data_IF_395057981698
#
_entry.id   IF_395057981698
#
_cell.length_a   1.000
_cell.length_b   1.000
_cell.length_c   1.000
_cell.angle_alpha   90.00
_cell.angle_beta   90.00
_cell.angle_gamma   90.00
#
_symmetry.space_group_name_H-M   'P 1'
#
loop_
_entity.id
_entity.type
_entity.pdbx_description
1 polymer ?
#
# COMPACT_ATOMS: atom_id res chain seq x y z
N UNK A 1 -27.79 -14.78 5.24
CA UNK A 1 -27.40 -14.17 5.50
C UNK A 1 -28.10 -12.69 5.50
N UNK A 2 -28.35 -11.95 6.64
CA UNK A 2 -29.56 -10.57 6.73
C UNK A 2 -29.02 -9.45 5.77
N UNK A 3 -29.91 -8.58 5.07
CA UNK A 3 -29.89 -7.19 4.35
C UNK A 3 -28.85 -6.07 5.03
N UNK A 4 -28.42 -6.22 6.12
CA UNK A 4 -27.40 -5.25 7.10
C UNK A 4 -26.14 -6.21 6.49
N UNK A 5 -25.62 -7.12 6.46
CA UNK A 5 -24.70 -7.80 6.74
C UNK A 5 -24.33 -7.77 4.99
N UNK A 6 -25.33 -8.38 3.84
CA UNK A 6 -25.22 -8.17 2.83
C UNK A 6 -24.38 -6.52 2.74
N UNK A 7 -24.96 -5.14 2.57
CA UNK A 7 -25.02 -4.40 2.13
C UNK A 7 -23.52 -3.88 3.05
N UNK A 8 -22.83 -3.98 4.05
CA UNK A 8 -21.70 -3.75 4.43
C UNK A 8 -20.75 -4.57 3.89
N UNK A 9 -20.85 -5.67 3.32
CA UNK A 9 -19.95 -6.72 2.88
C UNK A 9 -19.80 -6.30 0.89
N UNK A 10 -20.76 -5.67 0.33
CA UNK A 10 -20.43 -4.69 -0.78
C UNK A 10 -19.68 -3.60 -0.53
N UNK A 11 -20.32 -2.74 0.39
CA UNK A 11 -19.25 -1.46 0.82
C UNK A 11 -17.65 -1.76 0.99
N UNK A 12 -17.49 -3.28 1.86
CA UNK A 12 -15.82 -3.31 1.76
C UNK A 12 -15.30 -3.55 0.81
N UNK A 13 -15.99 -4.35 -0.16
CA UNK A 13 -15.93 -4.60 -1.52
C UNK A 13 -15.66 -3.97 -2.26
N UNK A 14 -16.33 -2.49 -2.68
CA UNK A 14 -15.96 -1.26 -3.42
C UNK A 14 -14.80 -0.63 -2.96
N UNK A 15 -14.41 -0.95 -0.97
CA UNK A 15 -13.41 0.39 -0.79
C UNK A 15 -12.26 -0.66 -1.10
N UNK A 16 -12.24 -2.14 -0.84
CA UNK A 16 -11.01 -2.51 -1.48
C UNK A 16 -10.49 -2.82 -2.79
N UNK A 17 -11.40 -2.56 -3.57
CA UNK A 17 -11.24 -2.18 -4.99
C UNK A 17 -10.73 -0.97 -5.63
N UNK A 18 -11.39 0.02 -4.99
CA UNK A 18 -10.64 1.51 -5.01
C UNK A 18 -9.46 2.20 -4.22
N UNK A 19 -9.09 1.84 -3.00
CA UNK A 19 -8.35 1.29 -2.33
C UNK A 19 -6.89 0.46 -3.11
N UNK A 20 -7.16 -0.52 -3.56
CA UNK A 20 -6.26 -1.41 -4.79
C UNK A 20 -5.48 -0.21 -5.95
N UNK A 21 -6.68 -0.29 -6.53
CA UNK A 21 -6.61 1.33 -7.25
C UNK A 21 -5.40 2.30 -7.30
N UNK A 22 -5.82 3.11 -5.96
CA UNK A 22 -5.06 3.87 -5.53
C UNK A 22 -3.78 3.47 -5.02
N UNK A 23 -3.90 2.54 -4.25
CA UNK A 23 -2.20 1.75 -4.15
C UNK A 23 -1.47 1.87 -5.07
N UNK A 24 -1.65 1.33 -6.29
CA UNK A 24 -1.35 1.02 -7.40
C UNK A 24 -0.81 2.33 -7.90
N UNK A 25 -1.75 3.46 -8.40
CA UNK A 25 -1.27 4.57 -8.40
C UNK A 25 -0.05 5.35 -7.38
N UNK A 26 0.07 5.38 -6.37
CA UNK A 26 1.12 5.42 -5.39
C UNK A 26 2.33 4.96 -5.62
N UNK A 27 2.04 3.39 -6.06
CA UNK A 27 3.28 2.66 -6.42
C UNK A 27 3.83 3.05 -7.91
N UNK A 28 3.27 3.65 -8.63
CA UNK A 28 4.00 4.19 -10.02
C UNK A 28 4.15 5.18 -9.88
N UNK A 29 4.06 6.40 -8.53
CA UNK A 29 4.17 7.66 -8.45
C UNK A 29 5.75 7.42 -7.79
N UNK A 30 5.42 6.20 -6.57
CA UNK A 30 6.93 6.21 -6.23
C UNK A 30 8.21 5.70 -7.31
N UNK A 31 7.71 4.55 -8.45
CA UNK A 31 8.57 4.34 -9.07
C UNK A 31 9.22 5.68 -9.73
N UNK A 32 8.62 6.70 -10.58
CA UNK A 32 8.93 7.97 -11.10
C UNK A 32 9.76 8.83 -10.18
N UNK A 33 9.20 8.55 -9.31
CA UNK A 33 10.52 9.74 -8.13
C UNK A 33 11.72 8.54 -7.60
N UNK A 34 11.36 7.04 -7.68
CA UNK A 34 13.36 6.77 -7.66
C UNK A 34 13.93 6.70 -8.83
N UNK A 35 13.31 7.11 -10.02
CA UNK A 35 13.79 7.59 -11.43
C UNK A 35 14.49 8.51 -11.21
N UNK A 36 14.09 9.63 -10.81
CA UNK A 36 14.29 11.29 -10.90
C UNK A 36 15.43 11.14 -9.53
N UNK A 37 15.10 10.44 -8.50
CA UNK A 37 16.38 10.46 -7.36
C UNK A 37 17.60 10.38 -8.39
N UNK A 38 17.17 9.13 -8.85
CA UNK A 38 18.70 8.04 -9.75
C UNK A 38 19.20 9.35 -10.31
N UNK A 39 18.68 9.91 -11.19
CA UNK A 39 19.13 10.42 -12.42
C UNK A 39 19.57 12.09 -11.74
N UNK A 40 18.98 12.68 -10.82
CA UNK A 40 19.60 14.02 -10.11
C UNK A 40 20.63 13.76 -9.27
N UNK A 41 20.83 12.07 -8.44
CA UNK A 41 22.39 12.23 -8.10
C UNK A 41 23.40 11.93 -8.83
N UNK A 42 23.27 11.05 -10.02
CA UNK A 42 24.18 11.28 -10.79
C UNK A 42 24.61 12.34 -11.96
N UNK A 43 23.60 13.43 -11.51
CA UNK A 43 23.87 14.89 -12.12
C UNK A 43 24.51 15.35 -10.80
N UNK A 44 24.32 15.38 -9.83
CA UNK A 44 25.15 16.35 -8.77
C UNK A 44 26.64 15.36 -8.44
N UNK A 45 26.71 13.85 -8.66
CA UNK A 45 27.94 13.58 -8.57
C UNK A 45 29.27 13.05 -9.56
N UNK A 46 28.53 14.24 -10.51
CA UNK A 46 29.01 14.30 -11.80
C UNK A 46 29.31 15.95 -11.53
N UNK A 47 28.62 16.83 -11.28
CA UNK A 47 28.78 18.18 -10.95
C UNK A 47 29.80 18.30 -9.89
N UNK A 48 29.72 17.47 -8.24
CA UNK A 48 30.76 17.77 -7.49
C UNK A 48 32.40 17.08 -8.43
N UNK A 49 32.21 16.10 -9.01
CA UNK A 49 33.70 15.43 -9.89
C UNK A 49 34.40 16.80 -10.18
N UNK A 50 33.10 17.59 -11.05
CA UNK A 50 33.62 18.95 -12.21
C UNK A 50 34.01 19.71 -11.49
N UNK A 51 33.25 19.78 -10.33
CA UNK A 51 34.27 21.25 -9.08
C UNK A 51 35.42 20.95 -8.48
N UNK A 52 35.25 19.25 -8.28
CA UNK A 52 37.00 19.05 -7.68
C UNK A 52 37.64 19.32 -8.54
N UNK A 53 37.28 18.79 -9.52
CA UNK A 53 38.43 19.13 -10.90
C UNK A 53 39.10 20.53 -11.19
N UNK A 54 37.88 21.26 -11.30
CA UNK A 54 38.07 22.50 -11.17
C UNK A 54 39.43 23.59 -9.99
N UNK A 55 38.79 22.88 -8.64
CA UNK A 55 39.20 23.67 -7.48
C UNK A 55 40.49 22.83 -7.18
N UNK A 56 41.23 21.61 -7.69
CA UNK A 56 42.26 21.24 -7.50
C UNK A 56 43.04 20.57 -8.74
N UNK A 57 43.11 20.65 -9.76
CA UNK A 57 43.75 20.81 -10.99
C UNK A 57 44.24 21.96 -11.84
N UNK A 58 43.23 23.41 -11.85
CA UNK A 58 43.47 24.19 -12.63
C UNK A 58 44.23 25.05 -11.61
N UNK A 59 45.32 26.10 -12.68
CA UNK A 59 45.47 26.89 -12.35
C UNK A 59 44.27 28.13 -11.60
N UNK A 60 44.90 29.01 -10.51
CA UNK A 60 43.68 29.95 -10.43
C UNK A 60 43.98 31.34 -10.66
N UNK A 61 42.66 31.73 -11.61
CA UNK A 61 42.40 32.25 -12.42
C UNK A 61 40.62 33.01 -11.79
N UNK A 62 40.76 34.37 -12.11
CA UNK A 62 39.41 35.00 -12.04
C UNK A 62 38.54 34.38 -12.98
N UNK A 63 38.69 33.74 -14.02
CA UNK A 63 37.44 32.74 -14.52
C UNK A 63 37.19 31.26 -14.00
N UNK A 64 38.35 30.44 -13.52
CA UNK A 64 37.97 29.38 -12.24
C UNK A 64 36.98 29.75 -11.20
N UNK A 65 37.50 31.24 -10.28
CA UNK A 65 36.83 31.68 -9.18
C UNK A 65 35.23 31.48 -10.04
N UNK A 66 35.30 31.91 -11.10
CA UNK A 66 33.40 32.16 -11.44
C UNK A 66 33.02 31.21 -11.75
N UNK A 67 33.96 29.80 -12.69
CA UNK A 67 33.39 28.66 -12.68
C UNK A 67 33.04 27.98 -11.88
N UNK A 68 33.88 27.63 -10.47
CA UNK A 68 33.55 27.64 -9.07
C UNK A 68 32.37 27.68 -8.18
N UNK A 69 32.40 29.16 -8.81
CA UNK A 69 31.22 29.43 -8.02
C UNK A 69 29.96 29.21 -8.68
N UNK A 70 29.87 29.17 -10.03
CA UNK A 70 28.85 28.20 -10.53
C UNK A 70 28.32 27.21 -10.62
N UNK A 71 29.70 26.00 -10.32
CA UNK A 71 29.13 24.73 -10.27
C UNK A 71 29.12 24.69 -8.57
N UNK A 72 29.23 25.64 -7.62
CA UNK A 72 29.00 25.32 -6.11
C UNK A 72 27.33 25.84 -6.41
N UNK A 73 26.98 26.39 -6.75
CA UNK A 73 25.54 27.30 -7.22
C UNK A 73 24.42 25.72 -7.90
N UNK A 74 24.49 25.14 -8.48
CA UNK A 74 24.35 23.89 -9.36
C UNK A 74 24.16 22.69 -8.46
N UNK A 75 25.42 22.56 -7.55
CA UNK A 75 24.98 21.64 -6.48
C UNK A 75 24.67 21.68 -5.46
N UNK A 76 24.32 23.22 -4.84
CA UNK A 76 23.34 23.31 -4.12
C UNK A 76 22.07 22.94 -4.62
N UNK A 77 21.77 23.67 -5.68
CA UNK A 77 20.65 23.18 -6.21
C UNK A 77 20.14 21.62 -6.43
N UNK A 78 21.00 21.44 -7.03
CA UNK A 78 20.26 19.83 -6.94
C UNK A 78 20.29 19.06 -5.65
N UNK A 79 21.33 19.10 -4.34
CA UNK A 79 21.10 18.89 -3.14
C UNK A 79 19.57 19.03 -2.44
N UNK A 80 19.30 20.41 -3.03
CA UNK A 80 18.02 20.78 -2.05
C UNK A 80 16.91 19.94 -3.46
N UNK A 81 16.80 19.89 -4.46
CA UNK A 81 16.38 18.96 -5.64
C UNK A 81 16.52 17.50 -4.72
N UNK A 82 16.99 16.89 -4.86
CA UNK A 82 17.09 15.86 -4.30
C UNK A 82 16.39 15.54 -2.55
N UNK A 83 16.54 17.07 -1.70
CA UNK A 83 15.52 16.36 -0.84
C UNK A 83 14.62 16.46 -0.80
N UNK A 84 13.97 17.22 -1.43
CA UNK A 84 12.65 17.66 -2.17
C UNK A 84 11.52 16.44 -2.56
N UNK A 85 12.83 15.60 -3.59
CA UNK A 85 12.56 14.53 -3.94
C UNK A 85 12.65 13.20 -2.98
N UNK A 86 13.16 13.20 -1.76
CA UNK A 86 13.14 12.37 -1.08
C UNK A 86 12.21 12.14 0.09
N UNK A 87 11.30 13.89 0.46
CA UNK A 87 10.43 14.14 0.77
C UNK A 87 9.23 13.66 0.41
N UNK A 88 9.41 13.75 -1.09
CA UNK A 88 8.21 13.80 -1.80
C UNK A 88 7.60 11.64 -1.43
N UNK A 89 8.90 11.56 -2.09
CA UNK A 89 9.00 9.75 -1.62
C UNK A 89 8.40 9.42 -0.15
N UNK A 90 9.10 10.08 0.93
CA UNK A 90 8.80 9.41 1.86
C UNK A 90 6.84 9.94 2.23
N UNK A 91 6.22 10.97 1.95
CA UNK A 91 5.21 10.95 1.78
C UNK A 91 4.16 9.83 1.17
N UNK A 92 4.81 10.01 -0.04
CA UNK A 92 3.86 8.61 -0.75
C UNK A 92 3.81 7.15 -0.10
N UNK A 93 5.20 7.22 0.70
CA UNK A 93 5.06 5.86 1.31
C UNK A 93 4.56 5.87 2.21
N UNK A 94 4.28 7.02 3.36
CA UNK A 94 3.50 6.97 4.27
C UNK A 94 2.06 6.79 4.11
N UNK A 95 1.71 7.24 2.84
CA UNK A 95 -0.23 7.32 1.92
C UNK A 95 -0.22 5.60 1.84
N UNK A 96 0.76 5.33 1.40
CA UNK A 96 0.90 3.90 0.65
C UNK A 96 0.66 2.47 1.96
N UNK A 97 1.31 2.92 3.04
CA UNK A 97 0.88 2.40 4.65
C UNK A 97 -0.52 2.49 4.90
N UNK A 98 -0.99 3.36 5.67
CA UNK A 98 -2.12 4.12 5.37
C UNK A 98 -3.39 3.35 4.51
N UNK A 99 -3.17 3.39 3.27
CA UNK A 99 -4.31 2.10 2.26
C UNK A 99 -3.89 0.54 2.49
N UNK A 100 -2.86 0.14 3.37
CA UNK A 100 -2.72 -1.28 3.68
C UNK A 100 -3.28 -1.32 4.80
N UNK A 101 -3.11 -0.43 6.14
CA UNK A 101 -3.98 -0.54 6.57
C UNK A 101 -5.56 -0.33 6.49
N UNK A 102 -5.95 0.58 5.83
CA UNK A 102 -7.43 0.19 5.20
C UNK A 102 -8.03 -1.21 4.86
N UNK A 103 -7.00 -1.33 3.84
CA UNK A 103 -7.04 -2.72 3.14
C UNK A 103 -7.10 -3.65 4.27
N UNK A 104 -6.47 -4.36 5.11
CA UNK A 104 -6.30 -5.15 6.29
C UNK A 104 -7.56 -4.93 6.94
N UNK A 105 -8.21 -3.85 6.99
CA UNK A 105 -9.31 -3.46 8.25
C UNK A 105 -10.57 -3.72 7.54
N UNK A 106 -11.02 -3.56 5.67
CA UNK A 106 -12.10 -4.03 5.05
C UNK A 106 -11.84 -5.75 4.78
N UNK A 107 -10.63 -6.63 4.48
CA UNK A 107 -10.63 -7.39 4.48
C UNK A 107 -11.01 -8.55 5.53
N UNK A 108 -10.91 -8.17 7.11
CA UNK A 108 -11.49 -8.46 7.44
C UNK A 108 -12.70 -8.34 8.06
N UNK A 109 -13.28 -7.36 8.08
CA UNK A 109 -14.92 -7.09 7.43
C UNK A 109 -15.26 -7.91 7.08
N UNK A 110 -14.76 -8.65 5.48
CA UNK A 110 -15.11 -9.50 4.65
C UNK A 110 -15.28 -11.01 5.21
N UNK A 111 -14.11 -11.25 5.84
CA UNK A 111 -13.82 -12.56 7.01
C UNK A 111 -14.62 -12.69 7.94
N UNK A 112 -14.81 -11.54 8.73
CA UNK A 112 -15.24 -11.71 9.76
C UNK A 112 -17.61 -12.32 8.98
N UNK A 113 -17.69 -11.37 8.26
CA UNK A 113 -18.94 -11.47 7.39
C UNK A 113 -19.19 -12.63 6.94
N UNK A 114 -18.23 -13.44 6.15
CA UNK A 114 -18.60 -14.46 5.80
C UNK A 114 -18.41 -15.82 6.95
N UNK A 115 -17.60 -15.77 7.87
CA UNK A 115 -17.37 -16.95 8.72
C UNK A 115 -18.59 -16.94 9.82
N UNK A 116 -19.23 -15.81 10.25
CA UNK A 116 -20.72 -15.94 10.77
C UNK A 116 -22.16 -16.22 9.80
N UNK A 117 -21.76 -16.28 8.31
CA UNK A 117 -22.68 -16.82 7.15
C UNK A 117 -22.37 -18.60 7.42
N UNK A 118 -20.92 -19.05 7.45
CA UNK A 118 -20.27 -20.52 7.27
C UNK A 118 -20.97 -21.13 8.94
N UNK A 119 -20.82 -20.39 9.97
CA UNK A 119 -21.43 -20.53 11.14
C UNK A 119 -23.11 -20.86 11.27
N UNK A 120 -23.47 -19.71 10.73
CA UNK A 120 -25.22 -20.14 10.90
C UNK A 120 -25.52 -21.79 9.72
N UNK A 121 -24.66 -21.32 8.98
CA UNK A 121 -25.53 -22.80 7.85
C UNK A 121 -24.97 -23.94 8.62
N UNK A 122 -24.04 -24.31 9.36
CA UNK A 122 -23.39 -25.22 10.07
C UNK A 122 -24.44 -25.46 10.99
N UNK A 123 -25.05 -24.73 12.25
CA UNK A 123 -26.12 -24.74 12.96
C UNK A 123 -27.46 -25.03 12.39
N UNK A 124 -27.76 -24.85 10.66
CA UNK A 124 -29.14 -25.10 10.56
C UNK A 124 -28.61 -26.79 10.42
N UNK A 125 -27.50 -27.29 9.74
CA UNK A 125 -27.36 -28.77 9.37
C UNK A 125 -27.34 -29.40 10.57
N UNK A 126 -26.85 -29.27 11.61
CA UNK A 126 -26.98 -29.79 12.90
C UNK A 126 -28.29 -29.54 13.20
N UNK A 127 -29.12 -28.73 13.38
CA UNK A 127 -30.37 -28.80 13.41
C UNK A 127 -30.96 -29.58 12.89
N UNK A 128 -31.40 -29.56 11.80
CA UNK A 128 -32.15 -30.67 10.83
C UNK A 128 -31.70 -32.11 11.16
N UNK A 129 -29.97 -32.30 10.87
CA UNK A 129 -29.85 -33.68 11.61
C UNK A 129 -30.79 -34.48 12.77
N UNK A 130 -31.00 -33.60 13.45
CA UNK A 130 -31.20 -33.38 14.95
C UNK A 130 -32.68 -34.17 14.47
N UNK A 131 -33.36 -33.80 13.73
CA UNK A 131 -35.36 -33.77 13.21
C UNK A 131 -35.36 -35.00 12.59
N UNK A 132 -34.28 -35.53 11.36
CA UNK A 132 -34.63 -36.56 11.34
C UNK A 132 -34.66 -38.13 11.90
N UNK A 133 -33.55 -37.46 13.64
CA UNK A 133 -33.54 -38.99 14.53
C UNK A 133 -34.60 -38.64 15.93
N UNK A 134 -35.50 -38.32 15.38
CA UNK A 134 -36.55 -38.14 16.15
C UNK A 134 -37.51 -39.97 16.49
N UNK A 135 -37.25 -40.35 17.94
CA UNK A 135 -37.49 -41.51 18.29
C UNK A 135 -38.73 -42.22 17.67
N UNK A 136 -38.56 -43.72 17.26
CA UNK A 136 -39.20 -44.81 16.38
C UNK A 136 -40.25 -45.44 17.51
N UNK A 137 -41.50 -44.64 17.59
CA UNK A 137 -42.11 -45.01 18.85
C UNK A 137 -42.54 -46.41 18.16
N UNK A 138 -41.89 -47.75 18.40
CA UNK A 138 -42.48 -48.81 18.67
C UNK A 138 -43.71 -48.81 19.05
N UNK A 139 -44.94 -49.43 18.20
CA UNK A 139 -46.22 -49.54 18.70
C UNK A 139 -46.02 -51.08 19.23
N UNK A 140 -45.85 -51.15 20.67
CA UNK A 140 -46.32 -52.58 20.66
C UNK A 140 -47.63 -52.58 20.54
N UNK A 141 -48.40 -53.38 19.65
CA UNK A 141 -49.71 -53.63 19.72
C UNK A 141 -49.40 -55.34 20.74
N UNK A 142 -49.96 -55.28 21.49
CA UNK A 142 -50.13 -56.23 22.59
C UNK A 142 -52.21 -57.13 21.84
N UNK A 143 -51.97 -57.95 21.71
CA UNK A 143 -52.71 -59.06 21.39
C UNK A 143 -52.94 -59.68 22.38
N UNK A 144 -54.33 -59.69 23.15
CA UNK A 144 -54.75 -60.74 23.96
C UNK A 144 -56.00 -61.16 23.24
#
# INVERSE_FOLDING_TARGET
>A
MTDEFRKEYHKAERRIAENSKQKEQIMLTIGLLDKQIHETTRCLTQQERERAAAVFARPRTAQLDEDVARLTDDVNCLRECLKALEHSKAARLTQMRELDGRLAGDRRVMESIKGLEDSKIQQNKQADAKHENGPSTQLQILVL
#
